data_IF_714762386156
#
_entry.id   IF_714762386156
#
_cell.length_a   1.000
_cell.length_b   1.000
_cell.length_c   1.000
_cell.angle_alpha   90.00
_cell.angle_beta   90.00
_cell.angle_gamma   90.00
#
_symmetry.space_group_name_H-M   'P 1'
#
loop_
_entity.id
_entity.type
_entity.pdbx_description
1 polymer ?
#
# COMPACT_ATOMS: atom_id res chain seq x y z
N UNK A 1 12.94 -13.00 12.07
CA UNK A 1 11.83 -13.48 11.10
C UNK A 1 10.79 -12.48 12.20
N UNK A 2 10.17 -11.78 10.85
CA UNK A 2 8.93 -11.51 11.22
C UNK A 2 7.60 -12.70 11.17
N UNK A 3 6.79 -12.35 12.56
CA UNK A 3 5.87 -13.48 12.51
C UNK A 3 4.63 -13.57 12.03
N UNK A 4 4.79 -14.74 11.20
CA UNK A 4 3.54 -14.76 10.21
C UNK A 4 2.35 -13.96 10.52
N UNK A 5 1.89 -14.06 11.79
CA UNK A 5 0.27 -13.75 12.05
C UNK A 5 0.83 -11.84 12.14
N UNK A 6 2.15 -11.41 12.37
CA UNK A 6 2.15 -10.22 12.21
C UNK A 6 1.99 -9.21 10.69
N UNK A 7 2.40 -10.43 9.71
CA UNK A 7 2.40 -9.97 8.61
C UNK A 7 0.90 -9.89 7.93
N UNK A 8 -0.23 -10.94 8.29
CA UNK A 8 -1.40 -10.79 7.38
C UNK A 8 -1.60 -9.55 8.66
N UNK A 9 -1.41 -9.33 9.57
CA UNK A 9 -2.46 -7.94 10.65
C UNK A 9 -1.67 -6.64 9.25
N UNK A 10 -0.65 -6.67 9.81
CA UNK A 10 0.38 -5.60 8.80
C UNK A 10 -0.49 -4.99 7.52
N UNK A 11 -0.97 -6.36 6.58
CA UNK A 11 -1.75 -6.63 5.27
C UNK A 11 -3.19 -5.70 5.48
N UNK A 12 -3.62 -6.52 6.74
CA UNK A 12 -5.29 -6.08 7.13
C UNK A 12 -5.02 -4.80 7.52
N UNK A 13 -4.40 -3.79 8.27
CA UNK A 13 -3.89 -3.01 8.58
C UNK A 13 -3.92 -1.80 7.17
N UNK A 14 -2.99 -2.11 6.34
CA UNK A 14 -2.62 -1.58 5.12
C UNK A 14 -4.02 -1.51 4.54
N UNK A 15 -5.03 -2.20 4.39
CA UNK A 15 -5.78 -2.51 3.50
C UNK A 15 -7.35 -2.09 4.14
N UNK A 16 -7.51 -1.84 5.28
CA UNK A 16 -8.56 -1.76 6.39
C UNK A 16 -10.04 -2.43 6.08
N UNK A 17 -9.34 -4.11 5.93
CA UNK A 17 -9.86 -4.86 5.79
C UNK A 17 -9.04 -6.29 6.27
N UNK A 18 -10.01 -7.07 7.30
CA UNK A 18 -9.52 -8.60 7.17
C UNK A 18 -8.94 -9.48 6.04
N UNK A 19 -7.53 -9.56 6.51
CA UNK A 19 -6.22 -10.65 5.13
C UNK A 19 -6.02 -11.61 5.70
N UNK A 20 -6.21 -12.61 5.33
CA UNK A 20 -6.12 -14.05 5.54
C UNK A 20 -5.28 -14.54 4.33
N UNK A 21 -4.01 -15.87 4.85
CA UNK A 21 -3.54 -16.76 3.62
C UNK A 21 -4.83 -17.48 3.08
N UNK A 22 -4.36 -17.64 1.66
CA UNK A 22 -5.77 -18.86 0.82
C UNK A 22 -5.99 -20.05 1.31
N UNK A 23 -4.74 -20.16 2.28
CA UNK A 23 -5.00 -21.53 2.82
C UNK A 23 -5.56 -21.89 3.86
N UNK A 24 -6.53 -20.69 4.01
CA UNK A 24 -7.42 -20.49 4.96
C UNK A 24 -8.70 -21.23 4.65
N UNK A 25 -9.04 -20.99 3.34
CA UNK A 25 -10.35 -20.39 2.64
C UNK A 25 -10.37 -21.79 1.58
N UNK A 26 -8.85 -22.27 1.55
CA UNK A 26 -9.32 -23.63 0.78
C UNK A 26 -9.22 -25.05 1.64
N UNK A 27 -9.38 -24.62 2.92
CA UNK A 27 -9.41 -25.81 3.68
C UNK A 27 -10.97 -26.19 4.00
N UNK A 28 -11.43 -25.19 3.84
CA UNK A 28 -12.92 -25.66 3.14
C UNK A 28 -13.62 -25.37 2.07
N UNK A 29 -12.69 -25.33 1.42
CA UNK A 29 -12.84 -25.03 -0.12
C UNK A 29 -12.09 -25.70 -1.18
N UNK A 30 -11.58 -27.02 -1.20
CA UNK A 30 -10.28 -27.26 -1.59
C UNK A 30 -10.74 -27.30 -3.22
N UNK A 31 -9.42 -26.52 -3.87
CA UNK A 31 -8.99 -26.48 -5.00
C UNK A 31 -9.57 -25.24 -6.00
N UNK A 32 -10.49 -24.75 -4.68
CA UNK A 32 -11.35 -23.22 -5.08
C UNK A 32 -10.37 -21.85 -4.94
N UNK A 33 -10.54 -21.07 -5.40
CA UNK A 33 -10.12 -19.12 -5.62
C UNK A 33 -11.41 -19.09 -4.95
N UNK A 34 -10.98 -17.57 -4.23
CA UNK A 34 -12.04 -16.70 -3.93
C UNK A 34 -12.08 -15.42 -4.74
N UNK A 35 -13.23 -14.98 -5.24
CA UNK A 35 -13.59 -14.05 -5.42
C UNK A 35 -12.67 -12.65 -4.73
N UNK A 36 -12.17 -12.48 -3.63
CA UNK A 36 -12.09 -11.78 -2.71
C UNK A 36 -10.26 -12.14 -2.85
N UNK A 37 -9.83 -12.82 -3.83
CA UNK A 37 -8.51 -13.07 -3.74
C UNK A 37 -7.11 -11.77 -4.05
N UNK A 38 -6.79 -11.48 -3.21
CA UNK A 38 -5.85 -10.38 -2.96
C UNK A 38 -4.75 -10.08 -4.00
N UNK A 39 -4.68 -9.52 -4.99
CA UNK A 39 -3.28 -9.98 -5.77
C UNK A 39 -2.60 -8.09 -5.69
N UNK A 40 -1.27 -8.37 -6.02
CA UNK A 40 -0.58 -7.02 -6.08
C UNK A 40 -0.50 -5.91 -6.58
N UNK A 41 -1.51 -6.05 -7.50
CA UNK A 41 -2.03 -4.95 -8.60
C UNK A 41 -3.05 -4.64 -7.25
N UNK A 42 -4.14 -5.71 -7.18
CA UNK A 42 -4.93 -5.07 -5.83
C UNK A 42 -4.58 -4.44 -5.10
N UNK A 43 -3.59 -4.92 -4.17
CA UNK A 43 -3.28 -4.18 -3.05
C UNK A 43 -2.67 -2.95 -3.53
N UNK A 44 -2.26 -2.80 -4.44
CA UNK A 44 -2.05 -0.92 -5.35
C UNK A 44 -3.50 -0.31 -4.85
N UNK A 45 -4.16 -0.98 -5.66
CA UNK A 45 -5.75 -0.27 -5.58
C UNK A 45 -5.90 0.18 -3.97
N UNK A 46 -6.11 -0.90 -3.39
CA UNK A 46 -6.68 -1.19 -2.31
C UNK A 46 -6.27 -0.24 -0.88
N UNK A 47 -4.60 -0.38 -1.13
CA UNK A 47 -3.98 0.38 0.02
C UNK A 47 -3.68 1.90 -0.50
N UNK A 48 -4.14 2.34 -1.88
CA UNK A 48 -4.53 3.84 -2.03
C UNK A 48 -5.12 4.68 -2.52
N UNK A 49 -6.35 3.61 -2.77
CA UNK A 49 -7.32 4.30 -3.33
C UNK A 49 -8.53 4.09 -2.36
N UNK A 50 -8.65 2.71 -2.10
CA UNK A 50 -9.23 2.30 -1.00
C UNK A 50 -9.77 0.58 -1.29
N UNK A 51 -10.43 -0.08 -0.23
CA UNK A 51 -11.03 -1.39 -0.76
C UNK A 51 -12.14 -1.11 -1.30
N UNK A 52 -13.08 0.01 -1.22
CA UNK A 52 -14.01 0.21 -2.14
C UNK A 52 -14.17 0.24 -3.29
N UNK A 53 -12.91 0.31 -3.84
CA UNK A 53 -12.30 0.90 -4.72
C UNK A 53 -11.84 -0.57 -5.46
N UNK A 54 -11.45 -1.29 -4.49
CA UNK A 54 -10.51 -2.58 -4.64
C UNK A 54 -12.17 -3.61 -4.86
N UNK A 55 -12.83 -3.89 -4.22
CA UNK A 55 -13.86 -4.29 -4.61
C UNK A 55 -14.61 -4.03 -5.95
N UNK A 56 -14.24 -3.38 -6.44
CA UNK A 56 -15.42 -2.73 -7.70
C UNK A 56 -14.32 -3.31 -8.49
N UNK A 57 -13.12 -3.20 -8.52
CA UNK A 57 -11.62 -3.93 -9.42
C UNK A 57 -11.88 -5.65 -9.36
N UNK A 58 -12.10 -6.14 -8.31
CA UNK A 58 -12.45 -7.55 -8.36
C UNK A 58 -13.68 -7.57 -8.65
N UNK A 59 -14.90 -6.80 -8.79
CA UNK A 59 -16.07 -7.56 -9.32
C UNK A 59 -16.44 -6.44 -10.19
N UNK A 60 -16.11 -6.62 -11.39
CA UNK A 60 -16.96 -5.00 -12.39
C UNK A 60 -18.36 -4.97 -13.14
N UNK A 61 -18.94 -6.32 -12.75
CA UNK A 61 -20.43 -6.76 -12.86
C UNK A 61 -21.23 -6.06 -11.86
N UNK A 62 -20.62 -6.10 -10.89
CA UNK A 62 -21.52 -5.68 -9.66
C UNK A 62 -22.22 -4.52 -9.88
N UNK A 63 -22.05 -2.97 -10.71
CA UNK A 63 -22.85 -1.93 -10.96
C UNK A 63 -24.30 -2.23 -11.53
N UNK A 64 -24.91 -3.55 -12.38
CA UNK A 64 -26.19 -3.69 -12.74
C UNK A 64 -26.92 -4.06 -11.85
N UNK A 65 -26.33 -4.38 -10.26
CA UNK A 65 -27.12 -4.75 -9.50
C UNK A 65 -27.44 -3.45 -8.49
N UNK A 66 -26.62 -2.41 -8.36
CA UNK A 66 -26.78 -1.51 -7.57
C UNK A 66 -28.07 -0.52 -7.66
N UNK A 67 -29.65 -0.54 -9.00
CA UNK A 67 -30.58 -0.06 -8.81
C UNK A 67 -31.35 -0.02 -7.92
N UNK A 68 -30.98 -1.33 -7.11
CA UNK A 68 -32.22 -2.12 -6.45
C UNK A 68 -31.88 -1.83 -4.75
N UNK A 69 -30.72 -1.90 -4.31
CA UNK A 69 -29.61 -1.32 -2.92
C UNK A 69 -30.20 -0.07 -2.53
N UNK A 70 -30.64 1.08 -3.38
CA UNK A 70 -30.78 2.15 -2.33
C UNK A 70 -31.96 2.43 -1.41
N UNK A 71 -33.00 1.37 -1.03
CA UNK A 71 -33.92 1.49 0.00
C UNK A 71 -33.60 0.86 0.67
N UNK A 72 -31.87 -0.22 0.96
CA UNK A 72 -31.71 -1.12 2.38
C UNK A 72 -30.50 -0.56 3.37
N UNK A 73 -30.02 0.23 2.57
CA UNK A 73 -28.12 0.41 2.74
C UNK A 73 -28.41 2.09 3.72
N UNK A 74 -28.78 2.16 5.18
CA UNK A 74 -28.82 3.02 5.98
C UNK A 74 -26.93 2.77 6.50
N UNK A 75 -26.68 3.92 5.90
CA UNK A 75 -25.06 4.32 5.99
C UNK A 75 -24.35 3.79 7.50
N UNK A 76 -23.90 2.19 7.96
CA UNK A 76 -23.55 1.80 9.12
C UNK A 76 -22.28 1.07 8.96
N UNK A 77 -21.58 1.97 10.09
CA UNK A 77 -20.46 1.56 10.36
C UNK A 77 -19.29 0.48 10.45
N UNK A 78 -20.47 -0.70 10.52
CA UNK A 78 -19.78 -2.01 10.98
C UNK A 78 -19.27 -2.51 9.81
N UNK A 79 -19.58 -2.33 8.46
CA UNK A 79 -19.41 -3.34 7.41
C UNK A 79 -18.44 -3.42 6.68
N UNK A 80 -17.41 -2.03 7.06
CA UNK A 80 -15.63 -2.60 6.50
C UNK A 80 -14.72 -3.54 7.37
N UNK A 81 -15.30 -3.30 8.48
CA UNK A 81 -14.12 -4.64 8.86
C UNK A 81 -14.62 -5.80 8.85
N UNK A 82 -15.98 -6.42 8.08
CA UNK A 82 -15.77 -7.76 7.80
C UNK A 82 -16.00 -7.93 6.38
N UNK A 83 -14.95 -7.17 5.87
CA UNK A 83 -14.69 -7.25 4.62
C UNK A 83 -13.24 -7.87 5.12
N UNK A 84 -13.44 -9.56 4.31
CA UNK A 84 -12.77 -10.71 3.67
C UNK A 84 -11.65 -10.26 3.10
N UNK A 85 -10.27 -10.45 2.64
CA UNK A 85 -9.54 -10.48 1.86
C UNK A 85 -8.74 -11.91 1.88
N UNK A 86 -8.45 -12.74 0.96
CA UNK A 86 -7.65 -14.03 0.96
C UNK A 86 -6.21 -13.24 0.15
N UNK A 87 -5.10 -14.19 0.51
CA UNK A 87 -3.83 -13.79 -0.51
C UNK A 87 -2.72 -15.21 -0.25
N UNK A 88 -2.53 -15.62 -1.61
CA UNK A 88 -1.55 -16.46 -1.85
C UNK A 88 -0.03 -15.88 -2.00
N UNK A 89 0.33 -16.72 -0.47
CA UNK A 89 1.50 -16.35 -0.22
C UNK A 89 2.52 -16.24 -1.52
N UNK A 90 2.56 -16.96 -1.53
CA UNK A 90 3.58 -17.50 -3.05
C UNK A 90 3.93 -16.12 -3.77
N UNK A 91 2.34 -15.89 -4.63
CA UNK A 91 2.30 -15.02 -5.58
C UNK A 91 2.27 -13.46 -5.10
N UNK A 92 2.57 -13.27 -3.54
CA UNK A 92 1.76 -11.95 -3.15
C UNK A 92 2.98 -11.62 -2.33
N UNK A 93 4.03 -12.40 -1.72
CA UNK A 93 5.01 -12.05 -1.03
C UNK A 93 6.59 -12.50 -1.51
N UNK A 94 7.64 -11.54 -1.87
CA UNK A 94 8.57 -11.74 -2.02
C UNK A 94 9.83 -12.48 -1.06
N UNK A 95 9.55 -13.29 -0.24
CA UNK A 95 10.04 -13.85 0.90
C UNK A 95 11.59 -13.37 0.70
N UNK A 96 12.65 -13.74 -0.49
CA UNK A 96 13.84 -13.30 -0.53
C UNK A 96 14.48 -12.30 0.22
N UNK A 97 13.15 -11.15 -0.30
CA UNK A 97 13.56 -9.50 -0.55
C UNK A 97 12.95 -9.16 1.13
N UNK A 98 12.52 -10.09 2.02
CA UNK A 98 12.16 -9.22 3.54
C UNK A 98 13.85 -9.35 4.21
N UNK A 99 13.50 -7.63 4.45
CA UNK A 99 15.00 -7.94 5.37
C UNK A 99 14.38 -6.94 6.76
N UNK A 100 15.43 -7.12 7.34
CA UNK A 100 15.45 -6.45 9.16
C UNK A 100 16.50 -5.65 8.90
N UNK A 101 15.83 -4.69 9.06
CA UNK A 101 16.94 -3.24 9.03
C UNK A 101 17.15 -2.87 10.62
N UNK A 102 16.04 -3.65 11.75
CA UNK A 102 15.91 -3.28 13.39
C UNK A 102 17.44 -2.66 13.30
N UNK A 103 18.38 -3.13 13.72
CA UNK A 103 19.68 -3.21 13.96
C UNK A 103 21.13 -2.91 12.78
N UNK A 104 20.33 -2.33 12.13
CA UNK A 104 21.41 -1.64 10.72
C UNK A 104 21.28 -0.27 10.94
N UNK A 105 22.62 0.36 10.87
CA UNK A 105 23.09 1.18 11.03
C UNK A 105 23.78 1.75 9.92
N UNK A 106 23.39 2.78 8.88
CA UNK A 106 24.08 3.02 7.34
C UNK A 106 24.75 4.56 7.84
N UNK A 107 26.19 3.85 7.31
CA UNK A 107 26.92 5.80 6.91
C UNK A 107 26.82 6.05 5.54
N UNK A 108 26.50 5.00 4.55
CA UNK A 108 26.29 5.55 2.77
C UNK A 108 24.97 5.72 2.58
N UNK A 109 25.57 6.91 1.89
CA UNK A 109 24.32 7.77 0.81
C UNK A 109 24.10 6.87 -0.10
N UNK A 110 22.77 6.12 -0.21
CA UNK A 110 22.11 5.72 -1.30
C UNK A 110 21.05 6.53 -2.09
N UNK A 111 21.30 5.86 -3.50
CA UNK A 111 20.44 6.75 -4.48
C UNK A 111 19.80 6.17 -5.47
N UNK A 112 18.30 6.31 -5.36
CA UNK A 112 17.31 5.49 -6.34
C UNK A 112 16.86 6.07 -7.37
N UNK A 113 16.52 6.50 -8.85
CA UNK A 113 15.83 7.11 -9.32
C UNK A 113 16.51 8.73 -9.62
N UNK A 114 17.58 8.68 -9.15
CA UNK A 114 18.22 9.97 -9.03
C UNK A 114 18.09 10.95 -7.93
N UNK A 115 17.43 10.28 -6.92
CA UNK A 115 17.21 10.54 -5.69
C UNK A 115 17.81 10.37 -4.42
N UNK A 116 18.21 11.06 -3.35
CA UNK A 116 18.97 10.19 -2.06
C UNK A 116 17.79 9.65 -1.39
N UNK A 117 18.19 8.18 -0.85
CA UNK A 117 17.61 7.08 -0.65
C UNK A 117 18.22 6.91 0.85
N UNK A 118 17.73 6.60 2.26
CA UNK A 118 17.65 6.39 2.98
C UNK A 118 17.47 5.33 3.78
N UNK A 119 17.87 3.89 3.68
CA UNK A 119 17.56 2.92 3.73
C UNK A 119 16.43 3.14 5.04
N UNK A 120 15.11 1.59 5.49
CA UNK A 120 14.31 2.05 6.08
C UNK A 120 14.84 1.28 7.94
N UNK A 121 16.31 1.82 8.25
CA UNK A 121 17.03 1.29 9.36
C UNK A 121 16.15 1.89 10.93
N UNK A 122 16.52 0.61 11.57
CA UNK A 122 15.10 0.33 12.59
C UNK A 122 13.81 -0.10 12.41
N UNK A 123 13.58 -0.67 11.01
CA UNK A 123 12.65 -1.19 10.35
C UNK A 123 12.29 -2.14 10.01
N UNK A 124 11.77 -3.23 9.95
CA UNK A 124 11.32 -4.67 9.36
C UNK A 124 11.04 -4.38 7.98
N UNK A 125 11.25 -4.75 7.03
CA UNK A 125 10.47 -4.79 5.60
C UNK A 125 9.43 -6.37 5.64
N UNK A 126 8.74 -6.02 5.17
CA UNK A 126 8.32 -7.21 4.00
C UNK A 126 8.27 -6.99 2.55
N UNK A 127 8.25 -8.02 1.80
CA UNK A 127 8.74 -7.78 0.41
C UNK A 127 7.74 -8.20 -0.37
N UNK A 128 6.92 -7.35 -1.25
CA UNK A 128 5.95 -7.49 -2.23
C UNK A 128 6.55 -8.30 -3.75
N UNK A 129 5.87 -9.14 -3.94
CA UNK A 129 6.34 -10.19 -5.37
C UNK A 129 5.81 -9.05 -6.54
N UNK A 130 6.74 -8.11 -6.81
CA UNK A 130 5.85 -6.86 -7.84
C UNK A 130 6.71 -6.98 -9.02
N UNK A 131 7.74 -7.99 -9.61
CA UNK A 131 8.42 -7.93 -10.73
C UNK A 131 6.98 -8.44 -11.64
N UNK A 132 7.01 -7.72 -13.04
CA UNK A 132 5.82 -8.30 -14.20
C UNK A 132 4.31 -7.69 -13.22
N UNK A 133 4.17 -7.49 -12.36
CA UNK A 133 3.28 -6.89 -12.19
C UNK A 133 2.50 -5.52 -12.57
N UNK A 134 3.51 -4.85 -12.75
CA UNK A 134 3.34 -3.14 -13.12
C UNK A 134 4.35 -2.94 -14.82
N UNK A 135 3.97 -3.73 -15.36
CA UNK A 135 4.99 -3.88 -16.67
C UNK A 135 5.85 -3.72 -16.43
N UNK A 136 7.08 -3.39 -17.51
CA UNK A 136 8.49 -3.32 -17.22
C UNK A 136 8.90 -2.98 -15.76
N UNK A 137 10.19 -3.45 -15.89
CA UNK A 137 10.78 -3.82 -14.06
C UNK A 137 11.48 -2.74 -13.60
N UNK A 138 11.86 -2.06 -15.06
CA UNK A 138 13.13 -0.83 -14.64
C UNK A 138 13.06 0.04 -13.97
N UNK A 139 11.79 0.50 -13.91
CA UNK A 139 11.17 1.09 -12.70
C UNK A 139 11.39 1.26 -10.93
N UNK A 140 12.16 -0.44 -11.04
CA UNK A 140 12.67 -1.34 -9.50
C UNK A 140 14.11 -1.32 -8.94
N UNK A 141 14.77 -0.88 -10.65
CA UNK A 141 16.21 -1.03 -10.51
C UNK A 141 16.51 -2.72 -10.36
N UNK A 142 17.79 -2.76 -10.77
CA UNK A 142 18.50 -3.93 -10.76
C UNK A 142 18.59 -4.31 -9.28
N UNK A 143 18.75 -5.77 -8.56
CA UNK A 143 19.03 -6.63 -7.26
C UNK A 143 20.45 -6.30 -7.12
N UNK A 144 20.24 -5.79 -6.11
CA UNK A 144 22.03 -5.78 -5.20
C UNK A 144 22.02 -4.54 -4.24
N UNK A 145 23.37 -4.80 -3.61
CA UNK A 145 23.76 -3.37 -2.72
C UNK A 145 24.15 -2.14 -4.25
N UNK A 146 23.58 -1.29 -3.63
CA UNK A 146 23.69 -0.03 -4.77
C UNK A 146 23.82 1.11 -4.30
N UNK A 147 24.74 1.57 -4.09
CA UNK A 147 24.77 3.41 -3.91
C UNK A 147 24.13 4.40 -5.11
N UNK A 148 23.90 3.96 -6.15
CA UNK A 148 23.95 4.99 -7.02
C UNK A 148 22.23 4.41 -7.96
N UNK A 149 22.03 4.93 -9.00
CA UNK A 149 20.80 5.15 -9.32
C UNK A 149 21.10 4.16 -10.94
N UNK A 150 20.21 3.49 -11.33
CA UNK A 150 20.15 2.92 -12.52
C UNK A 150 19.26 3.84 -13.83
N UNK A 151 19.62 4.35 -15.02
CA UNK A 151 18.38 4.71 -16.18
C UNK A 151 16.85 4.23 -15.99
N UNK A 152 16.11 5.15 -15.77
CA UNK A 152 14.85 4.53 -15.14
C UNK A 152 14.10 3.81 -14.02
N UNK A 153 14.81 3.80 -13.37
CA UNK A 153 14.83 3.27 -11.79
C UNK A 153 13.53 4.26 -11.58
N UNK A 154 12.43 4.51 -10.41
CA UNK A 154 12.02 5.51 -9.95
C UNK A 154 12.17 5.41 -8.41
N UNK A 155 12.54 6.97 -7.88
CA UNK A 155 12.65 6.87 -6.61
C UNK A 155 12.02 6.37 -5.70
N UNK A 156 12.14 5.93 -4.61
CA UNK A 156 11.80 5.56 -3.16
C UNK A 156 10.92 6.58 -2.39
N UNK A 157 9.58 6.47 -1.77
CA UNK A 157 8.37 7.21 -1.13
C UNK A 157 8.34 6.20 -0.32
N UNK A 158 7.69 7.40 0.76
CA UNK A 158 6.75 6.61 1.97
C UNK A 158 5.67 6.81 1.91
N UNK A 159 4.77 6.42 2.32
CA UNK A 159 3.14 6.49 2.16
C UNK A 159 2.86 6.01 3.93
N UNK A 160 3.16 7.16 5.37
CA UNK A 160 2.10 6.25 6.42
C UNK A 160 0.76 6.42 6.27
N UNK A 161 0.25 5.51 6.47
CA UNK A 161 -1.73 5.00 6.38
C UNK A 161 -2.14 5.06 7.61
N UNK A 162 -3.10 6.24 8.44
CA UNK A 162 -3.42 6.35 9.28
C UNK A 162 -4.86 5.03 9.23
N UNK A 163 -5.21 4.31 10.30
CA UNK A 163 -6.81 3.62 10.07
C UNK A 163 -8.22 4.24 9.78
N UNK A 164 -7.93 5.71 9.66
CA UNK A 164 -9.14 6.85 9.28
C UNK A 164 -8.68 6.93 7.86
N UNK A 165 -7.02 6.48 7.27
CA UNK A 165 -6.98 6.52 5.80
C UNK A 165 -7.15 5.07 4.96
N UNK A 166 -7.24 4.51 5.87
CA UNK A 166 -7.54 2.75 5.55
C UNK A 166 -9.02 2.75 5.48
N UNK A 167 -9.30 3.32 6.50
CA UNK A 167 -10.75 3.59 6.60
C UNK A 167 -12.09 4.77 5.91
N UNK A 168 -10.99 6.08 5.52
CA UNK A 168 -10.98 7.03 4.57
C UNK A 168 -11.31 6.28 3.09
N UNK A 169 -10.53 5.59 2.81
CA UNK A 169 -10.40 4.72 1.56
C UNK A 169 -11.95 4.25 1.81
N UNK A 170 -13.01 3.57 2.61
CA UNK A 170 -14.31 3.57 2.41
C UNK A 170 -15.11 4.54 2.06
N UNK A 171 -15.02 6.08 2.04
CA UNK A 171 -15.62 6.97 1.80
C UNK A 171 -15.54 7.85 0.66
N UNK A 172 -16.23 7.31 -0.30
CA UNK A 172 -16.61 7.94 -1.56
C UNK A 172 -15.35 9.17 -1.86
N UNK A 173 -14.31 9.22 -2.72
CA UNK A 173 -14.13 10.25 -3.13
C UNK A 173 -12.83 10.60 -2.32
N UNK A 174 -11.70 10.30 -2.20
CA UNK A 174 -10.40 10.85 -1.59
C UNK A 174 -10.60 12.01 -1.17
N UNK A 175 -11.35 11.91 0.25
CA UNK A 175 -11.71 12.66 1.37
C UNK A 175 -10.16 13.20 1.76
N UNK A 176 -9.37 13.95 0.94
CA UNK A 176 -8.33 14.23 0.84
C UNK A 176 -8.20 15.39 2.35
N UNK A 177 -7.01 14.85 3.63
CA UNK A 177 -6.87 15.23 4.84
C UNK A 177 -7.35 16.62 4.54
N UNK A 178 -7.67 17.09 5.96
CA UNK A 178 -8.22 18.21 6.23
C UNK A 178 -7.64 19.05 5.94
N UNK A 179 -6.07 19.53 5.76
CA UNK A 179 -5.36 20.55 5.06
C UNK A 179 -5.00 20.34 3.66
N UNK A 180 -5.48 19.65 2.96
CA UNK A 180 -5.32 19.73 1.58
C UNK A 180 -3.51 20.12 1.26
N UNK A 181 -2.97 20.49 1.71
CA UNK A 181 -1.83 21.55 2.06
C UNK A 181 -1.42 21.99 0.21
N UNK A 182 -1.23 21.37 -0.30
CA UNK A 182 -0.76 21.17 -2.20
C UNK A 182 -1.52 20.39 -3.15
N UNK A 183 -2.73 20.51 -2.61
CA UNK A 183 -3.99 19.75 -3.48
C UNK A 183 -4.59 18.82 -3.12
N UNK A 184 -5.00 18.39 -3.86
CA UNK A 184 -5.97 16.59 -4.27
C UNK A 184 -4.55 15.85 -4.86
N UNK A 185 -4.68 14.86 -4.04
CA UNK A 185 -4.05 13.65 -5.08
C UNK A 185 -3.31 12.68 -4.18
N UNK A 186 -2.27 11.95 -4.31
CA UNK A 186 -1.49 10.91 -3.09
C UNK A 186 -0.56 11.46 -3.07
N UNK A 187 -0.40 11.72 -1.42
CA UNK A 187 0.79 12.16 -1.16
C UNK A 187 1.89 10.45 -0.72
N UNK A 188 3.10 11.12 -0.63
CA UNK A 188 4.11 10.53 -0.57
C UNK A 188 5.58 11.59 0.13
N UNK A 189 6.35 11.09 0.48
CA UNK A 189 7.87 11.55 1.08
C UNK A 189 8.95 10.61 1.05
N UNK A 190 10.16 11.33 0.81
CA UNK A 190 11.54 10.48 0.39
C UNK A 190 11.78 10.18 1.77
N UNK A 191 11.30 10.98 2.78
CA UNK A 191 11.56 10.51 4.17
C UNK A 191 10.94 10.56 5.10
N UNK A 192 11.06 8.83 5.79
CA UNK A 192 10.26 7.73 6.18
C UNK A 192 10.33 8.12 7.56
N UNK A 193 10.48 9.07 8.60
CA UNK A 193 10.08 9.62 9.92
C UNK A 193 9.04 10.53 9.18
N UNK A 194 8.94 11.21 8.42
CA UNK A 194 7.97 12.14 8.01
C UNK A 194 6.34 10.90 7.58
N UNK A 195 6.60 10.44 6.91
CA UNK A 195 5.83 9.28 6.67
C UNK A 195 5.19 8.49 8.26
N UNK A 196 6.05 8.01 8.79
CA UNK A 196 5.72 7.88 10.16
C UNK A 196 4.54 8.37 10.94
N UNK A 197 5.07 9.85 11.21
CA UNK A 197 4.17 10.74 11.32
C UNK A 197 2.99 10.57 11.67
N UNK A 198 2.09 10.36 9.87
CA UNK A 198 1.07 9.99 9.79
C UNK A 198 0.52 8.56 10.01
N UNK A 199 1.72 7.69 9.94
CA UNK A 199 1.43 5.93 10.44
C UNK A 199 0.44 6.02 11.62
N UNK A 200 -0.65 4.98 11.61
CA UNK A 200 -1.03 5.00 13.05
C UNK A 200 0.12 3.15 13.43
N UNK A 201 -0.70 2.82 14.65
CA UNK A 201 0.26 1.97 15.32
C UNK A 201 -0.98 1.24 15.54
N UNK A 202 -0.77 -0.04 15.55
CA UNK A 202 -1.58 -1.41 15.61
C UNK A 202 -1.09 -2.38 16.88
N UNK A 203 -1.95 -2.97 17.29
CA UNK A 203 -1.58 -3.85 18.58
C UNK A 203 -1.69 -5.02 17.77
N UNK A 204 -0.96 -6.13 17.78
CA UNK A 204 -1.06 -7.00 17.19
C UNK A 204 -1.43 -8.49 18.31
N UNK A 205 -2.49 -8.78 17.78
CA UNK A 205 -3.12 -10.21 18.26
C UNK A 205 -2.16 -11.14 18.28
N UNK A 206 -0.87 -11.62 17.54
CA UNK A 206 -0.72 -12.76 17.16
C UNK A 206 0.65 -13.05 18.37
N UNK A 207 1.28 -12.06 18.66
CA UNK A 207 2.08 -11.44 19.74
C UNK A 207 1.95 -10.61 20.96
N UNK A 208 1.00 -9.62 20.61
CA UNK A 208 0.38 -8.66 21.94
C UNK A 208 1.48 -7.57 21.16
N UNK A 209 2.54 -7.35 20.68
CA UNK A 209 3.16 -5.96 20.46
C UNK A 209 2.71 -5.01 19.61
N UNK A 210 3.16 -3.89 19.49
CA UNK A 210 2.74 -2.85 19.03
C UNK A 210 3.36 -2.39 18.09
N UNK A 211 2.92 -2.53 16.82
CA UNK A 211 3.45 -2.01 15.50
C UNK A 211 2.96 -0.77 14.84
N UNK A 212 4.23 0.49 14.20
CA UNK A 212 4.14 1.10 13.03
C UNK A 212 4.42 1.04 12.09
N UNK A 213 3.28 0.97 11.14
CA UNK A 213 3.49 0.58 9.89
C UNK A 213 3.24 1.38 8.49
N UNK A 214 4.11 1.53 7.36
CA UNK A 214 4.72 2.36 6.36
C UNK A 214 4.58 1.88 5.31
N UNK A 215 4.04 2.34 4.28
CA UNK A 215 3.85 1.77 2.88
C UNK A 215 5.59 2.46 2.50
N UNK A 216 6.26 1.38 1.91
CA UNK A 216 7.31 1.56 0.90
C UNK A 216 6.81 1.49 -0.26
N UNK A 217 7.11 2.26 -1.49
CA UNK A 217 6.75 2.91 -2.63
C UNK A 217 8.12 3.05 -3.81
N UNK A 218 7.73 2.83 -5.13
CA UNK A 218 8.33 3.35 -6.25
C UNK A 218 7.48 4.05 -6.90
N UNK A 219 8.40 5.70 -6.87
CA UNK A 219 7.23 7.03 -7.66
C UNK A 219 7.72 7.46 -8.53
N UNK A 220 6.78 7.54 -9.69
CA UNK A 220 6.92 7.86 -11.58
C UNK A 220 7.24 9.39 -11.63
N UNK A 221 8.59 9.81 -11.20
CA UNK A 221 9.31 11.09 -11.38
C UNK A 221 8.64 11.76 -11.85
N UNK A 222 8.17 11.34 -13.15
CA UNK A 222 7.21 12.42 -14.17
C UNK A 222 5.91 12.66 -13.85
N UNK A 223 5.33 11.82 -12.94
CA UNK A 223 3.79 12.14 -12.33
C UNK A 223 3.81 12.80 -10.76
N UNK A 224 5.37 12.78 -10.44
CA UNK A 224 4.90 13.85 -8.92
C UNK A 224 5.28 15.28 -9.21
N UNK A 225 4.81 15.59 -8.00
CA UNK A 225 4.79 17.54 -8.16
C UNK A 225 5.49 17.09 -6.05
N UNK A 226 6.85 17.89 -6.59
CA UNK A 226 7.69 18.43 -5.10
C UNK A 226 7.28 19.51 -4.69
N UNK A 227 6.75 18.97 -3.18
CA UNK A 227 5.81 20.78 -2.48
C UNK A 227 7.21 21.24 -1.43
N UNK A 228 6.77 22.50 -1.29
CA UNK A 228 7.95 22.90 -1.01
C UNK A 228 8.61 23.20 0.45
N UNK A 229 7.83 21.94 1.23
CA UNK A 229 7.83 21.87 2.87
C UNK A 229 7.73 20.69 2.88
N UNK A 230 9.12 19.87 3.63
CA UNK A 230 9.68 18.53 4.28
C UNK A 230 9.75 17.48 3.08
N UNK A 231 9.76 18.16 1.49
CA UNK A 231 10.15 17.46 1.02
C UNK A 231 8.69 16.22 0.45
N UNK A 232 7.68 16.58 0.34
CA UNK A 232 6.39 15.97 0.63
C UNK A 232 6.64 15.73 -1.32
N UNK A 233 6.03 14.83 -1.93
CA UNK A 233 6.10 14.25 -2.73
C UNK A 233 4.38 13.70 -3.57
N UNK A 234 3.56 14.89 -4.19
CA UNK A 234 2.13 14.75 -4.51
C UNK A 234 2.01 14.34 -6.40
N UNK A 235 1.20 12.90 -6.04
CA UNK A 235 0.59 13.09 -7.27
C UNK A 235 -0.27 13.05 -7.70
N UNK A 236 -1.00 14.85 -8.49
CA UNK A 236 -2.02 15.52 -8.40
C UNK A 236 -2.78 14.22 -9.09
N UNK A 237 -4.01 15.02 -8.32
CA UNK A 237 -5.73 14.29 -9.24
C UNK A 237 -6.61 15.24 -9.29
N UNK A 238 -7.16 15.63 -10.32
CA UNK A 238 -8.02 16.61 -10.70
C UNK A 238 -9.32 16.63 -10.14
N UNK A 239 -9.86 17.65 -9.87
CA UNK A 239 -11.82 17.31 -9.20
C UNK A 239 -11.80 16.84 -10.64
N UNK A 240 -13.24 16.25 -10.10
CA UNK A 240 -14.16 15.43 -11.16
C UNK A 240 -13.33 14.36 -11.81
N UNK A 241 -12.06 14.22 -11.34
CA UNK A 241 -11.47 12.74 -12.72
C UNK A 241 -12.44 11.46 -11.81
N UNK A 242 -12.97 10.48 -12.86
CA UNK A 242 -13.56 9.34 -12.50
C UNK A 242 -12.57 8.01 -12.34
N UNK A 243 -13.59 7.71 -11.32
CA UNK A 243 -12.81 6.87 -10.60
C UNK A 243 -11.99 5.75 -11.81
N UNK A 244 -12.21 5.54 -12.60
CA UNK A 244 -11.37 4.74 -13.98
C UNK A 244 -9.96 5.45 -13.97
N UNK A 245 -9.71 6.85 -14.25
CA UNK A 245 -8.96 7.32 -14.39
C UNK A 245 -8.14 7.80 -13.44
N UNK A 246 -8.89 7.70 -11.94
CA UNK A 246 -7.71 7.58 -10.91
C UNK A 246 -6.97 7.06 -10.79
N UNK A 247 -7.78 5.02 -11.07
CA UNK A 247 -6.80 4.20 -10.91
C UNK A 247 -5.81 4.12 -12.21
N UNK A 248 -6.11 4.59 -12.94
CA UNK A 248 -5.29 4.63 -14.27
C UNK A 248 -4.18 5.54 -13.90
N UNK A 249 -3.92 6.48 -12.92
CA UNK A 249 -3.22 7.50 -12.26
C UNK A 249 -2.53 6.69 -11.39
N UNK A 250 -2.82 6.18 -10.32
CA UNK A 250 -2.65 5.28 -9.17
C UNK A 250 -1.27 4.65 -9.70
N UNK A 251 -1.50 3.33 -11.17
CA UNK A 251 -0.98 2.44 -11.38
C UNK A 251 0.10 2.94 -12.45
N UNK A 252 0.19 4.09 -13.12
CA UNK A 252 1.14 4.94 -13.85
C UNK A 252 2.24 5.86 -13.04
N UNK A 253 2.33 6.10 -11.56
CA UNK A 253 2.53 6.86 -10.92
C UNK A 253 2.94 6.75 -9.45
N UNK A 254 2.35 5.33 -8.80
CA UNK A 254 2.87 4.83 -7.54
C UNK A 254 2.75 3.04 -7.40
N UNK A 255 3.81 2.39 -6.88
CA UNK A 255 3.79 1.00 -6.92
C UNK A 255 4.31 0.81 -5.60
N UNK A 256 4.02 0.13 -4.63
CA UNK A 256 4.36 -0.26 -3.10
C UNK A 256 4.71 -1.32 -3.61
N UNK A 257 5.81 -1.87 -2.90
CA UNK A 257 6.61 -2.80 -3.22
C UNK A 257 7.31 -3.22 -1.54
N UNK A 258 6.89 -2.52 -0.89
CA UNK A 258 7.55 -3.29 0.83
C UNK A 258 6.36 -2.63 1.42
N UNK A 259 6.34 -3.52 2.68
CA UNK A 259 5.36 -2.86 3.86
C UNK A 259 6.66 -2.93 5.19
N UNK A 260 6.87 -1.29 5.84
CA UNK A 260 7.58 -1.30 6.92
C UNK A 260 7.10 -1.75 7.93
N UNK A 261 7.55 -2.46 9.33
CA UNK A 261 6.90 -2.91 10.17
C UNK A 261 8.29 -1.91 11.38
N UNK A 262 7.78 -1.42 12.09
CA UNK A 262 8.70 -1.03 13.73
C UNK A 262 7.84 -1.20 14.70
N UNK A 263 8.79 -1.87 15.67
CA UNK A 263 8.21 -2.40 16.89
C UNK A 263 8.19 -1.24 17.84
N UNK A 264 6.99 -0.88 18.38
CA UNK A 264 7.26 0.43 19.47
C UNK A 264 7.48 -0.16 20.92
#
# INVERSE_FOLDING_TARGET
MLDEGVRYEALSVAMGATVRPLSDFQRNNPGKTPDNLLTVEGFLIGSVLGVTSLLQWLNPVSWLAWGVSKLFFSEDKSKATDTKLYVDEAEFFDREFDYDFTNVSDSECFVRGDEGYKRPCGWKRIALKVLDKYGDNTWLGPNGFRTHSVTGEWPVSYHGTSEDGAKGIIQSHYKAGARQLYGRGIYSTPDLSQASGYARDFLSKTNGKTYRMVLQNRINPAQRKICKRVDYWLVPVNDGTSEEEERRIVERSIRPYGILLREI
#
